data_IF_190652924091
#
_entry.id   IF_190652924091
#
_cell.length_a   1.000
_cell.length_b   1.000
_cell.length_c   1.000
_cell.angle_alpha   90.00
_cell.angle_beta   90.00
_cell.angle_gamma   90.00
#
_symmetry.space_group_name_H-M   'P 1'
#
loop_
_entity.id
_entity.type
_entity.pdbx_description
1 polymer ?
#
# COMPACT_ATOMS: atom_id res chain seq x y z
N UNK A 1 19.63 7.33 3.32
CA UNK A 1 18.19 8.19 3.28
C UNK A 1 17.38 7.44 3.67
N UNK A 2 16.37 7.98 4.88
CA UNK A 2 15.51 7.50 5.49
C UNK A 2 14.48 7.43 4.62
N UNK A 3 13.95 6.15 4.85
CA UNK A 3 12.28 6.09 4.37
C UNK A 3 11.44 6.97 4.72
N UNK A 4 10.27 8.10 4.49
CA UNK A 4 9.17 8.82 4.03
C UNK A 4 8.09 8.42 4.44
N UNK A 5 6.84 8.38 5.63
CA UNK A 5 5.78 7.74 5.45
C UNK A 5 4.84 8.76 4.58
N UNK A 6 3.95 7.97 3.82
CA UNK A 6 2.96 9.04 2.97
C UNK A 6 1.81 8.47 2.92
N UNK A 7 0.79 9.18 3.28
CA UNK A 7 -0.90 8.76 3.00
C UNK A 7 -1.38 8.90 1.37
N UNK A 8 -1.72 7.58 1.21
CA UNK A 8 -2.47 7.93 0.09
C UNK A 8 -4.18 7.75 0.29
N UNK A 9 -4.30 8.29 -1.12
CA UNK A 9 -6.25 8.79 -0.41
C UNK A 9 -6.83 7.31 -1.25
N UNK A 10 -7.70 6.69 -0.72
CA UNK A 10 -8.44 5.43 -1.23
C UNK A 10 -10.15 5.68 -1.46
N UNK A 11 -10.67 5.17 -2.23
CA UNK A 11 -12.19 4.99 -2.05
C UNK A 11 -12.39 3.76 -0.78
N UNK A 12 -13.51 4.31 -0.09
CA UNK A 12 -13.89 3.55 1.02
C UNK A 12 -14.55 2.14 0.25
N UNK A 13 -14.86 1.06 1.17
CA UNK A 13 -14.39 -0.45 0.45
C UNK A 13 -13.49 -0.85 -0.66
N UNK A 14 -12.49 -0.17 -0.86
CA UNK A 14 -11.49 -0.79 -1.84
C UNK A 14 -9.94 -0.51 -1.02
N UNK A 15 -10.09 -0.32 -0.03
CA UNK A 15 -8.84 -0.38 0.67
C UNK A 15 -7.95 -1.60 0.49
N UNK A 16 -8.49 -2.51 0.88
CA UNK A 16 -7.87 -4.49 0.28
C UNK A 16 -7.52 -4.75 -0.77
N UNK A 17 -8.01 -3.99 -1.84
CA UNK A 17 -7.86 -3.87 -3.37
C UNK A 17 -6.63 -3.02 -4.16
N UNK A 18 -6.54 -1.91 -3.41
CA UNK A 18 -5.45 -0.63 -3.43
C UNK A 18 -4.32 -1.56 -3.20
N UNK A 19 -4.50 -2.14 -1.75
CA UNK A 19 -3.12 -2.59 -1.45
C UNK A 19 -2.59 -3.46 -1.95
N UNK A 20 -3.63 -4.55 -2.68
CA UNK A 20 -3.12 -5.50 -3.64
C UNK A 20 -2.15 -5.28 -4.87
N UNK A 21 -3.30 -4.31 -5.16
CA UNK A 21 -2.71 -3.78 -6.87
C UNK A 21 -1.28 -2.89 -6.57
N UNK A 22 -1.54 -2.00 -5.17
CA UNK A 22 -0.09 -1.34 -5.19
C UNK A 22 1.29 -2.65 -4.92
N UNK A 23 0.87 -3.87 -4.38
CA UNK A 23 2.29 -4.45 -3.94
C UNK A 23 2.39 -5.11 -5.40
N UNK A 24 1.37 -5.81 -5.86
CA UNK A 24 1.58 -6.37 -7.36
C UNK A 24 2.11 -4.84 -8.27
N UNK A 25 1.66 -3.76 -8.52
CA UNK A 25 2.53 -2.85 -9.15
C UNK A 25 4.03 -2.49 -8.90
N UNK A 26 4.36 -2.26 -7.56
CA UNK A 26 5.66 -2.13 -7.13
C UNK A 26 6.15 -3.22 -7.64
N UNK A 27 6.19 -4.85 -7.29
CA UNK A 27 6.82 -6.00 -7.87
C UNK A 27 6.76 -5.78 -9.31
N UNK A 28 6.25 -5.87 -10.11
CA UNK A 28 6.03 -5.22 -11.35
C UNK A 28 7.22 -4.44 -11.63
N UNK A 29 7.00 -3.38 -11.39
CA UNK A 29 7.98 -2.18 -11.44
C UNK A 29 9.48 -1.98 -11.02
N UNK A 30 9.92 -3.32 -10.21
CA UNK A 30 11.10 -3.47 -9.39
C UNK A 30 11.31 -2.76 -8.08
N UNK A 31 10.06 -2.22 -7.66
CA UNK A 31 10.16 -0.57 -6.93
C UNK A 31 10.26 -1.53 -5.94
N UNK A 32 10.63 -2.13 -5.14
CA UNK A 32 10.01 -2.94 -3.60
C UNK A 32 11.80 -2.13 -3.05
N UNK A 33 12.55 -1.49 -3.13
CA UNK A 33 13.66 -1.23 -2.56
C UNK A 33 12.99 0.32 -2.17
N UNK A 34 12.13 1.21 -2.56
CA UNK A 34 11.51 2.26 -2.51
C UNK A 34 10.39 1.85 -1.29
N UNK A 35 9.68 1.25 -1.22
CA UNK A 35 8.80 1.26 -0.34
C UNK A 35 9.17 0.30 0.81
N UNK A 36 8.95 0.54 2.28
CA UNK A 36 9.27 0.01 3.17
C UNK A 36 8.31 -0.68 3.82
N UNK A 37 7.36 -0.22 4.63
CA UNK A 37 6.06 -0.61 5.19
C UNK A 37 4.83 -0.38 4.83
N UNK A 38 3.94 -0.99 4.29
CA UNK A 38 2.36 -0.69 3.54
C UNK A 38 1.55 -1.08 4.97
N UNK A 39 1.19 0.00 5.46
CA UNK A 39 -0.15 0.50 6.38
C UNK A 39 -1.51 0.29 5.63
N UNK A 40 -2.40 -0.61 6.04
CA UNK A 40 -3.61 0.25 5.74
C UNK A 40 -4.82 -0.18 6.31
N UNK A 41 -5.30 1.03 6.76
CA UNK A 41 -6.09 0.88 8.36
C UNK A 41 -7.61 0.48 7.90
N UNK A 42 -7.40 -0.82 7.30
CA UNK A 42 -8.78 -1.43 7.35
C UNK A 42 -9.68 -2.10 8.62
N UNK A 43 -10.85 -1.92 9.09
CA UNK A 43 -11.47 -2.76 9.99
C UNK A 43 -11.41 -3.94 9.62
N UNK A 44 -10.62 -5.16 10.44
CA UNK A 44 -10.88 -6.48 9.74
C UNK A 44 -12.61 -6.59 10.47
N UNK A 45 -13.15 -6.45 9.03
CA UNK A 45 -14.70 -7.41 9.61
C UNK A 45 -14.68 -8.58 9.92
N UNK A 46 -14.60 -9.19 11.07
CA UNK A 46 -14.53 -10.88 11.16
C UNK A 46 -15.74 -11.59 10.85
#
# INVERSE_FOLDING_TARGET
>A
MSKRWYVVQAYSGFEKNVQKTLKERIARENMEDYFGQILVPVEEVV
#
